data_IF_194256276677
#
_entry.id   IF_194256276677
#
_cell.length_a   1.000
_cell.length_b   1.000
_cell.length_c   1.000
_cell.angle_alpha   90.00
_cell.angle_beta   90.00
_cell.angle_gamma   90.00
#
_symmetry.space_group_name_H-M   'P 1'
#
loop_
_entity.id
_entity.type
_entity.pdbx_description
1 polymer ?
#
# COMPACT_ATOMS: atom_id res chain seq x y z
N UNK A 1 -10.40 -5.13 37.61
CA UNK A 1 -9.06 -5.93 37.39
C UNK A 1 -9.17 -5.59 35.73
N UNK A 2 -8.43 -4.91 34.86
CA UNK A 2 -8.45 -4.83 33.53
C UNK A 2 -7.52 -5.66 33.04
N UNK A 3 -8.06 -6.96 32.81
CA UNK A 3 -7.31 -7.81 32.03
C UNK A 3 -7.71 -7.83 30.71
N UNK A 4 -6.54 -7.27 29.84
CA UNK A 4 -6.91 -6.98 28.13
C UNK A 4 -7.05 -8.43 27.89
N UNK A 5 -7.95 -9.52 27.59
CA UNK A 5 -7.64 -10.52 27.26
C UNK A 5 -7.35 -10.97 26.01
N UNK A 6 -5.98 -10.88 25.52
CA UNK A 6 -5.83 -11.32 24.20
C UNK A 6 -6.10 -12.55 24.17
N UNK A 7 -6.73 -13.05 23.10
CA UNK A 7 -7.23 -14.23 22.76
C UNK A 7 -6.20 -15.02 21.48
N UNK A 8 -5.52 -16.11 21.63
CA UNK A 8 -4.59 -16.44 20.81
C UNK A 8 -5.42 -17.18 19.64
N UNK A 9 -4.72 -16.91 18.18
CA UNK A 9 -5.78 -18.18 17.13
C UNK A 9 -5.45 -19.55 17.61
N UNK A 10 -6.19 -20.56 17.74
CA UNK A 10 -5.99 -22.03 17.83
C UNK A 10 -5.21 -22.18 16.37
N UNK A 11 -5.05 -21.45 15.35
CA UNK A 11 -4.55 -21.96 14.33
C UNK A 11 -2.59 -21.86 13.79
N UNK A 12 -2.45 -21.06 15.16
CA UNK A 12 -1.14 -20.30 15.02
C UNK A 12 -0.67 -21.33 16.72
N UNK A 13 -0.95 -22.44 16.93
CA UNK A 13 -0.55 -23.84 17.47
C UNK A 13 0.92 -24.00 17.62
N UNK A 14 1.93 -23.72 16.50
CA UNK A 14 2.92 -24.27 15.80
C UNK A 14 3.96 -23.17 16.78
N UNK A 15 3.74 -22.66 17.15
CA UNK A 15 5.07 -21.44 18.58
C UNK A 15 4.56 -21.61 19.89
N UNK A 16 5.80 -21.94 20.08
CA UNK A 16 6.10 -21.60 21.51
C UNK A 16 6.03 -20.69 21.84
N UNK A 17 4.61 -19.75 23.14
CA UNK A 17 4.61 -18.76 23.07
C UNK A 17 4.99 -18.51 24.48
N UNK A 18 5.20 -17.45 24.66
CA UNK A 18 5.92 -16.26 25.95
C UNK A 18 4.74 -15.39 26.01
N UNK A 19 4.40 -15.34 27.29
CA UNK A 19 3.06 -14.43 27.86
C UNK A 19 3.46 -13.04 27.88
N UNK A 20 3.70 -12.40 26.65
CA UNK A 20 4.29 -11.24 26.77
C UNK A 20 3.68 -10.68 25.68
N UNK A 21 3.05 -9.34 25.53
CA UNK A 21 2.40 -8.92 24.08
C UNK A 21 3.22 -7.94 23.96
N UNK A 22 4.23 -7.77 22.30
CA UNK A 22 5.26 -7.03 21.84
C UNK A 22 4.39 -6.59 20.66
N UNK A 23 4.45 -5.01 20.60
CA UNK A 23 4.13 -4.54 19.83
C UNK A 23 4.63 -3.71 18.91
N UNK A 24 4.70 -4.42 17.86
CA UNK A 24 5.30 -3.89 16.50
C UNK A 24 5.38 -2.35 15.95
N UNK A 25 3.88 -2.43 15.83
CA UNK A 25 3.25 -0.67 15.45
C UNK A 25 2.05 -1.02 15.56
N UNK A 26 1.06 0.19 15.44
CA UNK A 26 -0.21 0.77 15.72
C UNK A 26 -0.77 1.64 14.43
N UNK A 27 -1.75 1.79 14.64
CA UNK A 27 -2.77 2.72 13.49
C UNK A 27 -2.51 4.11 13.93
N UNK A 28 -1.91 4.59 13.37
CA UNK A 28 -1.57 5.86 13.27
C UNK A 28 -2.45 6.92 11.84
N UNK A 29 -2.80 8.03 12.10
CA UNK A 29 -2.71 9.26 11.50
C UNK A 29 -2.65 9.35 10.13
N UNK A 30 -2.66 8.51 9.00
CA UNK A 30 -1.99 8.32 7.64
C UNK A 30 -1.66 10.02 7.38
N UNK A 31 -0.46 9.50 6.47
CA UNK A 31 0.41 10.53 6.03
C UNK A 31 0.25 10.88 4.61
N UNK A 32 0.20 12.06 4.09
CA UNK A 32 -0.20 12.54 2.40
C UNK A 32 -0.08 11.57 1.44
N UNK A 33 -1.04 10.90 0.95
CA UNK A 33 -0.82 9.58 0.29
C UNK A 33 -0.28 10.19 -0.64
N UNK A 34 0.24 9.54 -1.60
CA UNK A 34 0.98 9.69 -2.82
C UNK A 34 1.06 7.89 -3.46
N UNK A 35 0.59 7.97 -4.71
CA UNK A 35 0.30 7.01 -5.91
C UNK A 35 1.68 6.72 -6.36
N UNK A 36 2.03 5.17 -6.02
CA UNK A 36 3.59 4.83 -6.80
C UNK A 36 2.94 4.76 -8.30
N UNK A 37 4.47 4.35 -9.19
CA UNK A 37 4.76 4.28 -10.37
C UNK A 37 3.98 3.13 -11.04
N UNK A 38 3.79 1.79 -10.10
CA UNK A 38 3.37 1.07 -10.50
C UNK A 38 1.24 0.92 -10.05
N UNK A 39 1.02 2.12 -9.33
CA UNK A 39 -0.23 2.09 -8.96
C UNK A 39 -0.57 3.38 -10.22
N UNK A 40 -0.04 4.18 -10.69
CA UNK A 40 -0.02 4.94 -11.46
C UNK A 40 -0.55 4.12 -13.33
N UNK A 41 0.75 3.24 -13.49
CA UNK A 41 -0.08 2.64 -14.33
C UNK A 41 -1.21 1.27 -14.32
N UNK A 42 -1.18 0.85 -13.55
CA UNK A 42 -2.53 0.16 -13.00
C UNK A 42 -3.84 1.03 -13.07
N UNK A 43 -3.53 2.29 -12.48
CA UNK A 43 -5.24 3.21 -12.53
C UNK A 43 -5.20 3.51 -14.26
N UNK A 44 -4.09 3.93 -15.17
CA UNK A 44 -4.20 4.24 -16.44
C UNK A 44 -4.49 3.14 -17.04
N UNK A 45 -4.26 1.68 -17.08
CA UNK A 45 -4.61 0.83 -17.89
C UNK A 45 -5.89 0.33 -17.63
N UNK A 46 -6.62 0.89 -16.09
CA UNK A 46 -7.98 0.55 -15.62
C UNK A 46 -9.11 1.88 -16.42
N UNK A 47 -8.30 2.76 -16.73
CA UNK A 47 -8.76 3.95 -17.67
C UNK A 47 -9.18 5.35 -16.87
N UNK A 48 -8.32 5.60 -16.11
CA UNK A 48 -8.24 6.84 -15.20
C UNK A 48 -7.11 7.59 -16.63
N UNK A 49 -7.72 9.03 -16.92
CA UNK A 49 -7.13 9.83 -17.82
C UNK A 49 -5.85 10.18 -17.71
N UNK A 50 -4.81 10.47 -18.55
CA UNK A 50 -3.66 11.02 -18.07
C UNK A 50 -3.06 12.25 -17.59
N UNK A 51 -4.36 13.02 -17.92
CA UNK A 51 -4.58 14.14 -17.59
C UNK A 51 -4.62 14.40 -16.19
N UNK A 52 -5.38 13.64 -15.88
CA UNK A 52 -5.42 13.26 -13.85
C UNK A 52 -4.25 13.50 -13.52
N UNK A 53 -3.08 12.56 -14.13
CA UNK A 53 -1.75 12.45 -12.75
C UNK A 53 -1.14 13.33 -13.76
N UNK A 54 -1.25 14.21 -14.95
CA UNK A 54 -0.28 15.49 -15.23
C UNK A 54 -0.56 17.11 -14.47
N UNK A 55 -1.92 16.89 -14.25
CA UNK A 55 -2.38 18.22 -13.53
C UNK A 55 -2.44 17.88 -12.18
N UNK A 56 -1.89 16.09 -11.47
CA UNK A 56 -1.79 16.31 -10.21
C UNK A 56 -0.48 16.87 -10.13
N UNK A 57 0.23 16.71 -11.11
CA UNK A 57 2.30 16.77 -11.34
C UNK A 57 2.17 18.41 -11.19
N UNK A 58 1.69 18.71 -12.20
CA UNK A 58 1.72 20.14 -12.56
C UNK A 58 1.57 21.12 -11.12
N UNK A 59 0.32 21.06 -10.72
CA UNK A 59 -0.53 21.74 -10.01
C UNK A 59 0.58 21.81 -8.43
N UNK A 60 1.00 20.84 -8.37
CA UNK A 60 1.81 19.79 -7.48
C UNK A 60 3.38 21.36 -7.67
N UNK A 61 3.88 21.06 -8.33
CA UNK A 61 4.99 21.94 -9.14
C UNK A 61 4.60 23.28 -9.48
N UNK A 62 3.59 23.72 -9.68
CA UNK A 62 3.23 25.54 -9.09
C UNK A 62 2.78 25.80 -7.91
N UNK A 63 2.40 25.18 -7.06
CA UNK A 63 2.10 25.04 -5.50
C UNK A 63 3.95 24.95 -4.80
N UNK A 64 5.02 24.14 -5.59
CA UNK A 64 6.40 24.03 -4.94
C UNK A 64 6.84 25.45 -5.02
N UNK A 65 6.77 25.99 -6.26
CA UNK A 65 7.31 27.75 -6.56
C UNK A 65 6.91 28.69 -6.28
N UNK A 66 6.10 28.41 -4.91
CA UNK A 66 5.46 29.43 -4.28
C UNK A 66 5.79 29.44 -2.60
N UNK A 67 6.44 28.26 -2.12
CA UNK A 67 6.54 27.68 -1.12
C UNK A 67 7.29 28.92 -0.32
N UNK A 68 8.27 29.72 -0.35
CA UNK A 68 8.92 30.92 -0.24
C UNK A 68 8.36 32.42 -0.30
N UNK A 69 7.27 32.82 -0.56
CA UNK A 69 6.39 33.24 -0.48
C UNK A 69 4.77 33.78 -0.29
N UNK A 70 4.58 32.70 0.15
CA UNK A 70 3.01 32.06 -0.05
C UNK A 70 3.17 31.66 1.63
N UNK A 71 2.70 31.82 2.80
CA UNK A 71 2.37 31.22 3.97
C UNK A 71 1.60 30.00 3.81
N UNK A 72 0.26 30.04 3.10
CA UNK A 72 -0.52 29.03 2.72
C UNK A 72 0.41 27.68 1.59
N UNK A 73 1.07 27.69 1.09
CA UNK A 73 2.30 27.02 0.35
C UNK A 73 3.44 26.46 1.29
N UNK A 74 4.04 27.64 1.90
CA UNK A 74 4.71 26.53 3.14
C UNK A 74 4.24 25.81 4.00
N UNK A 75 3.02 26.57 4.52
CA UNK A 75 2.46 25.68 6.00
C UNK A 75 1.65 24.19 5.33
N UNK A 76 1.48 24.35 4.13
CA UNK A 76 1.08 23.09 3.63
C UNK A 76 2.36 22.25 3.41
N UNK A 77 3.97 22.42 2.81
CA UNK A 77 4.23 21.59 2.42
C UNK A 77 5.28 21.41 3.91
N UNK A 78 5.02 21.86 5.23
CA UNK A 78 5.89 21.83 5.89
C UNK A 78 4.73 20.81 6.57
N UNK A 79 3.61 21.06 6.72
CA UNK A 79 2.26 19.78 7.45
C UNK A 79 2.84 18.58 6.98
N UNK A 80 2.59 18.40 5.24
CA UNK A 80 3.04 17.44 4.79
C UNK A 80 4.07 16.87 4.71
N UNK A 81 5.36 17.12 5.31
CA UNK A 81 6.43 16.58 5.66
C UNK A 81 6.79 17.02 7.27
N UNK A 82 6.66 17.06 7.75
CA UNK A 82 6.52 17.76 9.20
C UNK A 82 7.47 16.58 10.16
N UNK A 83 7.18 15.56 10.06
CA UNK A 83 7.92 14.09 10.19
C UNK A 83 9.30 14.09 10.23
N UNK A 84 9.40 15.02 8.99
CA UNK A 84 11.16 15.28 9.26
C UNK A 84 11.61 15.96 9.90
N UNK A 85 11.25 17.06 10.79
CA UNK A 85 11.53 18.13 11.58
C UNK A 85 10.76 18.27 12.73
N UNK A 86 10.00 16.95 13.10
CA UNK A 86 9.01 16.94 14.75
C UNK A 86 8.24 18.95 14.41
N UNK A 87 7.67 18.85 13.15
CA UNK A 87 6.80 19.77 12.85
C UNK A 87 7.20 21.42 12.99
N UNK A 88 8.57 21.41 13.59
CA UNK A 88 9.28 22.41 13.75
C UNK A 88 8.78 23.85 12.70
N UNK A 89 8.99 23.08 11.19
CA UNK A 89 9.02 24.58 10.25
C UNK A 89 7.03 24.99 10.21
N UNK A 90 6.21 23.80 10.34
CA UNK A 90 4.60 24.44 10.76
C UNK A 90 4.54 25.20 11.64
N UNK A 91 5.03 24.88 13.03
CA UNK A 91 5.09 25.55 14.29
C UNK A 91 5.62 26.86 14.17
N UNK A 92 6.86 27.34 12.97
CA UNK A 92 7.08 28.41 13.13
C UNK A 92 6.76 29.54 12.54
N UNK A 93 5.89 28.62 10.94
CA UNK A 93 4.78 29.65 10.11
C UNK A 93 3.49 29.46 10.79
N UNK A 94 3.12 28.96 11.71
CA UNK A 94 1.84 29.25 12.74
C UNK A 94 2.28 30.52 13.65
N UNK A 95 3.29 30.45 14.96
CA UNK A 95 3.44 31.64 15.47
C UNK A 95 3.95 32.40 14.53
N UNK A 96 3.79 32.80 12.92
CA UNK A 96 4.45 33.98 12.24
C UNK A 96 5.37 34.35 12.12
N UNK A 97 6.51 33.81 12.63
CA UNK A 97 7.95 33.95 12.12
C UNK A 97 7.96 34.03 10.53
N UNK A 98 8.78 35.03 9.53
CA UNK A 98 8.70 35.88 8.09
C UNK A 98 9.15 34.17 7.50
N UNK A 99 8.76 33.86 6.30
CA UNK A 99 9.47 33.22 5.08
C UNK A 99 10.99 33.00 5.07
N UNK A 100 11.08 34.34 5.38
CA UNK A 100 12.52 34.49 4.84
C UNK A 100 13.58 34.41 6.47
N UNK A 101 12.98 34.11 7.43
CA UNK A 101 14.03 33.98 8.70
C UNK A 101 14.62 32.75 8.19
N UNK A 102 16.31 33.02 8.78
CA UNK A 102 17.24 31.62 7.78
C UNK A 102 17.10 30.50 7.93
N UNK A 103 16.61 30.15 9.29
CA UNK A 103 16.26 28.65 9.53
C UNK A 103 15.15 28.21 8.97
N UNK A 104 13.80 28.76 9.13
CA UNK A 104 12.73 28.35 8.61
C UNK A 104 12.77 28.13 6.86
N UNK A 105 13.76 29.17 6.32
CA UNK A 105 13.72 29.08 4.76
C UNK A 105 15.08 28.10 4.71
N UNK A 106 15.57 27.55 4.99
CA UNK A 106 16.71 26.59 5.01
C UNK A 106 15.72 25.08 5.24
N UNK A 107 14.75 24.99 6.23
CA UNK A 107 14.31 24.01 6.39
C UNK A 107 13.15 23.75 4.98
N UNK A 108 12.48 24.90 4.69
CA UNK A 108 11.65 25.10 3.59
C UNK A 108 12.27 24.26 2.53
N UNK A 109 13.50 24.96 2.30
CA UNK A 109 14.27 24.52 0.77
C UNK A 109 14.60 23.16 0.56
N UNK A 110 14.91 22.25 2.03
CA UNK A 110 14.68 20.43 2.31
C UNK A 110 13.53 19.79 1.82
N UNK A 111 12.73 20.79 2.40
CA UNK A 111 10.92 19.86 2.05
C UNK A 111 10.87 20.08 0.84
N UNK A 112 11.21 21.35 -0.23
CA UNK A 112 11.05 21.55 -1.55
C UNK A 112 11.58 20.94 -2.50
N UNK A 113 13.21 20.31 -1.97
CA UNK A 113 13.81 19.08 -2.59
C UNK A 113 13.31 17.76 -2.60
N UNK A 114 12.89 17.57 -1.52
CA UNK A 114 12.23 15.87 -0.68
C UNK A 114 10.96 15.95 -1.84
N UNK A 115 10.20 16.63 -1.87
CA UNK A 115 8.94 16.98 -2.71
C UNK A 115 9.25 16.96 -4.28
N UNK A 116 9.98 17.34 -4.98
CA UNK A 116 11.00 17.27 -5.91
C UNK A 116 11.34 15.69 -6.30
N UNK A 117 12.50 15.11 -5.20
CA UNK A 117 12.64 13.89 -5.44
C UNK A 117 11.71 12.85 -5.36
N UNK A 118 10.30 13.06 -4.94
CA UNK A 118 9.07 12.12 -4.67
C UNK A 118 8.15 11.90 -6.02
N UNK A 119 8.42 13.75 -6.41
CA UNK A 119 8.00 14.05 -7.59
C UNK A 119 8.32 13.18 -9.03
N UNK A 120 10.30 13.12 -9.45
CA UNK A 120 10.73 12.28 -10.45
C UNK A 120 10.87 10.68 -10.19
N UNK A 121 10.46 10.30 -8.59
CA UNK A 121 10.26 8.79 -7.87
C UNK A 121 8.89 8.22 -9.02
N UNK A 122 7.93 9.27 -9.19
CA UNK A 122 6.77 9.07 -10.30
C UNK A 122 5.94 8.95 -8.65
N UNK A 123 5.57 9.74 -7.44
CA UNK A 123 5.10 9.67 -6.23
C UNK A 123 4.46 11.10 -6.36
N UNK A 124 3.11 10.62 -7.04
CA UNK A 124 2.06 12.00 -7.50
C UNK A 124 0.92 11.73 -5.35
N UNK A 125 1.31 13.03 -5.37
CA UNK A 125 0.02 13.40 -3.74
C UNK A 125 -1.01 13.17 -4.72
N UNK A 126 -2.19 12.42 -4.26
CA UNK A 126 -3.42 12.25 -4.32
C UNK A 126 -4.39 12.91 -3.27
N UNK A 127 -5.60 13.07 -3.43
CA UNK A 127 -6.32 13.96 -2.48
C UNK A 127 -7.31 12.56 -2.04
N UNK A 128 -8.35 12.91 -1.09
CA UNK A 128 -9.23 11.83 -0.76
C UNK A 128 -8.61 10.53 -0.70
N UNK A 129 -7.94 10.20 -0.35
CA UNK A 129 -6.76 8.74 -0.29
C UNK A 129 -6.12 8.76 0.68
N UNK A 130 -5.99 7.77 1.42
CA UNK A 130 -5.11 7.13 2.88
C UNK A 130 -4.42 5.87 2.63
N UNK A 131 -3.28 5.59 3.29
CA UNK A 131 -3.10 4.30 3.74
C UNK A 131 -3.67 3.80 4.52
N UNK A 132 -4.36 2.86 5.40
CA UNK A 132 -5.15 2.15 6.39
C UNK A 132 -4.37 0.82 6.60
N UNK A 133 -3.89 0.51 7.88
CA UNK A 133 -3.64 -0.62 8.61
C UNK A 133 -4.77 -1.76 7.95
N UNK A 134 -5.11 -2.62 7.69
CA UNK A 134 -6.40 -3.57 7.21
C UNK A 134 -6.39 -4.48 8.03
N UNK A 135 -7.86 -4.98 8.68
CA UNK A 135 -7.94 -6.53 8.89
C UNK A 135 -9.41 -6.44 8.94
N UNK A 136 -9.50 -8.08 9.48
CA UNK A 136 -10.77 -8.60 9.41
C UNK A 136 -12.26 -7.91 10.36
N UNK A 137 -13.36 -7.58 9.47
CA UNK A 137 -14.69 -7.47 10.52
C UNK A 137 -14.80 -8.68 11.71
N UNK A 138 -14.60 -8.32 13.08
CA UNK A 138 -14.96 -9.25 13.84
C UNK A 138 -16.83 -9.24 13.99
N UNK A 139 -17.41 -8.58 13.75
CA UNK A 139 -18.81 -8.75 13.68
C UNK A 139 -19.23 -10.09 12.93
N UNK A 140 -18.63 -9.66 11.59
CA UNK A 140 -19.04 -10.20 10.24
C UNK A 140 -20.33 -10.15 9.99
N UNK A 141 -20.77 -8.48 10.11
CA UNK A 141 -21.41 -7.96 9.04
C UNK A 141 -21.35 -7.83 7.73
N UNK A 142 -20.23 -7.28 7.54
CA UNK A 142 -20.04 -6.61 6.41
C UNK A 142 -20.25 -8.11 5.48
N UNK A 143 -21.06 -7.43 4.05
CA UNK A 143 -20.45 -8.52 3.06
C UNK A 143 -19.68 -8.27 1.95
N UNK A 144 -19.43 -9.47 1.27
CA UNK A 144 -18.12 -9.95 0.40
C UNK A 144 -17.70 -8.44 -0.27
N UNK A 145 -18.42 -7.65 -0.81
CA UNK A 145 -18.04 -6.41 -1.73
C UNK A 145 -18.34 -5.27 -0.73
N UNK A 146 -18.16 -5.29 0.76
CA UNK A 146 -18.41 -4.67 1.29
C UNK A 146 -17.04 -4.29 2.62
N UNK A 147 -16.80 -2.84 2.45
CA UNK A 147 -15.52 -3.02 3.53
C UNK A 147 -15.92 -1.64 4.56
N UNK A 148 -15.64 -1.76 5.83
CA UNK A 148 -15.57 -0.50 7.00
C UNK A 148 -14.31 0.01 7.55
N UNK A 149 -14.84 1.46 6.31
CA UNK A 149 -13.06 2.38 6.38
C UNK A 149 -13.72 3.56 7.79
N UNK A 150 -12.43 3.42 8.44
CA UNK A 150 -12.75 4.68 9.92
C UNK A 150 -11.55 5.64 9.28
N UNK A 151 -11.88 6.98 9.53
CA UNK A 151 -10.77 7.75 9.75
C UNK A 151 -11.25 8.52 10.69
N UNK A 152 -10.29 9.68 10.92
CA UNK A 152 -10.26 10.82 11.52
C UNK A 152 -12.01 11.27 12.45
N UNK A 153 -12.72 11.43 11.98
CA UNK A 153 -14.11 11.86 11.71
C UNK A 153 -15.35 10.25 11.76
N UNK A 154 -14.31 9.40 12.08
CA UNK A 154 -15.05 8.01 11.77
C UNK A 154 -15.34 7.36 10.53
N UNK A 155 -16.60 6.56 10.30
CA UNK A 155 -16.54 5.40 9.61
C UNK A 155 -17.44 6.50 8.26
N UNK A 156 -16.68 5.80 7.11
CA UNK A 156 -17.24 6.68 6.43
C UNK A 156 -18.29 5.42 5.37
N UNK A 157 -18.59 5.95 4.54
CA UNK A 157 -19.96 5.34 3.48
C UNK A 157 -19.64 6.21 2.04
N UNK A 158 -19.92 4.87 0.66
CA UNK A 158 -20.13 5.35 -0.60
C UNK A 158 -18.85 4.20 -0.92
N UNK A 159 -18.75 4.41 -2.32
CA UNK A 159 -17.69 3.93 -2.77
C UNK A 159 -16.08 3.93 -2.62
N UNK A 160 -15.56 3.04 -2.49
CA UNK A 160 -13.84 3.35 -2.57
C UNK A 160 -13.17 2.15 -3.61
N UNK A 161 -12.14 3.10 -3.88
CA UNK A 161 -10.70 1.61 -4.67
C UNK A 161 -10.09 1.46 -3.53
N UNK A 162 -9.64 0.59 -3.22
CA UNK A 162 -8.83 -0.48 -2.39
C UNK A 162 -7.85 -1.06 -3.33
N UNK A 163 -6.58 -1.01 -2.53
CA UNK A 163 -5.23 -1.48 -3.57
C UNK A 163 -3.81 -1.48 -2.58
N UNK A 164 -3.47 -2.92 -2.68
CA UNK A 164 -2.10 -3.03 -1.59
C UNK A 164 -0.86 -2.23 -2.84
N UNK A 165 -0.21 -1.73 -1.61
CA UNK A 165 0.98 -1.90 -2.40
C UNK A 165 2.26 -3.19 -1.95
N UNK A 166 3.30 -3.50 -2.98
CA UNK A 166 3.02 -3.45 -4.52
C UNK A 166 2.19 -4.12 -5.59
N UNK A 167 0.95 -4.34 -5.81
CA UNK A 167 0.57 -4.81 -6.36
C UNK A 167 0.87 -4.77 -8.14
N UNK A 168 0.63 -5.74 -8.86
CA UNK A 168 1.35 -5.49 -11.01
C UNK A 168 -0.17 -5.89 -11.52
N UNK A 169 -0.97 -6.82 -10.51
CA UNK A 169 -1.83 -7.14 -12.08
C UNK A 169 -3.24 -6.36 -11.87
N UNK A 170 -3.30 -6.40 -13.11
CA UNK A 170 -5.03 -5.29 -13.34
C UNK A 170 -6.15 -5.56 -12.36
N UNK A 171 -6.07 -6.74 -11.50
CA UNK A 171 -7.28 -7.25 -10.81
C UNK A 171 -6.72 -6.65 -9.43
N UNK A 172 -5.71 -6.19 -9.06
CA UNK A 172 -5.01 -5.75 -7.44
C UNK A 172 -5.89 -4.35 -7.25
N UNK A 173 -6.57 -3.93 -7.83
CA UNK A 173 -7.70 -2.71 -7.69
C UNK A 173 -9.00 -3.14 -7.74
N UNK A 174 -9.65 -2.95 -6.31
CA UNK A 174 -11.16 -2.98 -6.39
C UNK A 174 -11.88 -2.08 -6.05
N UNK A 175 -12.81 -1.95 -6.32
CA UNK A 175 -13.73 -0.82 -6.27
C UNK A 175 -14.76 -1.74 -5.19
N UNK A 176 -14.73 -1.34 -4.23
CA UNK A 176 -15.66 -1.64 -2.67
C UNK A 176 -16.58 -0.51 -2.19
N UNK A 177 -17.82 -1.26 -1.56
CA UNK A 177 -18.68 -0.34 -0.88
C UNK A 177 -17.96 -0.06 0.49
N UNK A 178 -17.72 1.16 1.09
CA UNK A 178 -17.56 1.25 2.43
C UNK A 178 -18.96 1.35 2.72
N UNK A 179 -19.24 0.68 3.59
CA UNK A 179 -20.60 0.62 4.57
C UNK A 179 -20.01 0.80 6.48
N UNK A 180 -21.23 1.90 6.71
CA UNK A 180 -20.94 1.37 8.18
C UNK A 180 -21.35 0.47 8.82
N UNK A 181 -21.02 -0.03 10.23
CA UNK A 181 -21.33 -1.12 11.00
C UNK A 181 -21.42 -0.71 12.27
N UNK A 182 -22.80 -0.42 12.61
CA UNK A 182 -22.79 -0.24 14.08
C UNK A 182 -22.04 -1.11 15.20
N UNK A 183 -21.98 -2.37 14.94
CA UNK A 183 -21.35 -3.57 15.91
C UNK A 183 -20.24 -2.78 16.13
N UNK A 184 -19.42 -2.58 14.92
CA UNK A 184 -18.15 -2.41 15.00
C UNK A 184 -17.64 -1.28 16.38
N UNK A 185 -18.15 -0.55 16.28
CA UNK A 185 -17.88 0.52 17.61
C UNK A 185 -17.41 -0.32 18.72
N UNK A 186 -18.32 -0.96 19.42
CA UNK A 186 -18.10 -1.78 20.42
C UNK A 186 -16.30 -2.34 20.25
N UNK A 187 -16.11 -2.76 19.04
CA UNK A 187 -14.89 -3.24 19.09
C UNK A 187 -13.66 -2.40 18.81
N UNK A 188 -14.00 -1.14 18.16
CA UNK A 188 -12.99 -0.70 17.68
C UNK A 188 -12.90 0.46 18.99
N UNK A 189 -13.70 1.03 19.37
CA UNK A 189 -13.75 1.90 20.55
C UNK A 189 -13.81 3.60 20.05
N UNK A 190 -12.70 4.03 20.64
CA UNK A 190 -12.35 5.26 20.20
C UNK A 190 -11.10 5.29 18.84
N UNK A 191 -10.97 4.37 18.40
CA UNK A 191 -9.87 3.88 17.73
C UNK A 191 -9.76 4.23 16.70
N UNK A 192 -9.08 4.48 15.27
CA UNK A 192 -9.18 5.21 14.42
C UNK A 192 -8.16 4.56 12.69
N UNK A 193 -8.17 5.07 11.93
CA UNK A 193 -7.57 5.09 11.11
C UNK A 193 -7.67 3.69 10.46
N UNK A 194 -8.40 2.58 10.53
CA UNK A 194 -8.39 1.32 10.04
C UNK A 194 -9.21 1.33 8.76
N UNK A 195 -9.13 0.15 8.15
CA UNK A 195 -9.97 -0.59 7.14
C UNK A 195 -10.54 -2.34 7.81
N UNK A 196 -11.89 -2.70 7.80
CA UNK A 196 -12.34 -3.94 7.76
C UNK A 196 -12.75 -4.69 6.85
N UNK A 197 -12.44 -5.61 6.33
CA UNK A 197 -12.14 -6.86 5.36
C UNK A 197 -13.31 -7.50 5.59
N UNK A 198 -14.37 -7.88 5.42
CA UNK A 198 -15.70 -9.42 5.10
C UNK A 198 -15.09 -10.69 5.43
N UNK A 199 -15.42 -11.12 6.48
CA UNK A 199 -15.08 -12.44 6.75
C UNK A 199 -16.33 -13.53 5.28
N UNK A 200 -16.48 -12.94 4.35
CA UNK A 200 -17.38 -13.46 3.48
C UNK A 200 -17.14 -13.15 2.19
N UNK A 201 -16.62 -14.51 1.43
CA UNK A 201 -16.41 -14.65 -0.47
C UNK A 201 -15.89 -16.03 0.08
N UNK A 202 -15.45 -16.47 -1.67
CA UNK A 202 -14.73 -17.08 -1.61
C UNK A 202 -13.58 -17.18 -1.65
N UNK A 203 -12.90 -16.03 -1.48
CA UNK A 203 -11.19 -15.73 -1.25
C UNK A 203 -11.20 -14.14 -0.49
N UNK A 204 -10.28 -14.51 0.90
CA UNK A 204 -10.24 -13.14 1.19
C UNK A 204 -9.92 -11.86 0.47
N UNK A 205 -10.32 -11.29 0.56
CA UNK A 205 -10.24 -9.44 -0.29
C UNK A 205 -8.28 -9.34 -0.15
N UNK A 206 -7.92 -9.50 1.21
CA UNK A 206 -6.11 -9.31 1.40
C UNK A 206 -5.95 -10.58 0.04
N UNK A 207 -5.87 -11.38 0.10
CA UNK A 207 -5.25 -12.24 -0.61
C UNK A 207 -5.66 -11.39 -2.69
N UNK A 208 -7.02 -11.25 -2.70
CA UNK A 208 -7.22 -10.59 -4.00
C UNK A 208 -6.51 -9.62 -4.59
N UNK A 209 -6.41 -8.81 -3.07
CA UNK A 209 -5.31 -7.66 -3.50
C UNK A 209 -4.21 -7.57 -3.77
N UNK A 210 -3.24 -8.07 -4.32
CA UNK A 210 -1.41 -8.28 -4.68
C UNK A 210 -1.32 -9.62 -4.24
N UNK A 211 -2.27 -10.48 -3.24
CA UNK A 211 -1.51 -11.64 -2.22
C UNK A 211 -1.66 -11.23 -1.05
N UNK A 212 -2.37 -10.21 -0.44
CA UNK A 212 -2.04 -9.73 1.05
C UNK A 212 -2.68 -10.57 2.02
N UNK A 213 -2.55 -9.74 3.33
CA UNK A 213 -3.26 -10.98 4.39
C UNK A 213 -3.87 -9.41 5.25
N UNK A 214 -3.76 -10.19 6.48
CA UNK A 214 -4.20 -9.04 7.82
C UNK A 214 -2.51 -9.07 8.63
N UNK A 215 -1.98 -9.37 8.72
CA UNK A 215 -0.74 -9.48 9.67
C UNK A 215 -0.20 -7.99 9.72
N UNK A 216 -0.32 -7.06 9.14
CA UNK A 216 0.20 -5.71 9.66
C UNK A 216 -0.11 -4.71 7.82
N UNK A 217 -0.66 -5.41 6.98
CA UNK A 217 -0.61 -5.06 5.71
C UNK A 217 -1.38 -3.11 5.81
N UNK A 218 -0.94 -2.78 4.75
CA UNK A 218 -1.40 -1.48 4.55
C UNK A 218 -1.80 -1.26 3.11
N UNK A 219 -3.20 -0.51 3.15
CA UNK A 219 -4.32 -0.63 2.51
C UNK A 219 -4.47 0.91 2.14
N UNK A 220 -4.06 1.30 0.40
CA UNK A 220 -4.32 2.57 -0.21
C UNK A 220 -6.11 2.63 -0.41
N UNK A 221 -6.83 3.49 0.15
CA UNK A 221 -7.93 3.80 0.05
C UNK A 221 -8.10 5.24 -0.54
N UNK A 222 -9.35 5.34 -1.36
CA UNK A 222 -9.12 6.37 -1.93
C UNK A 222 -11.10 6.82 -2.09
N UNK A 223 -11.24 7.97 -2.28
CA UNK A 223 -12.66 8.35 -2.70
C UNK A 223 -12.41 9.14 -3.43
N UNK A 224 -11.78 9.84 -3.85
CA UNK A 224 -11.41 10.53 -5.43
C UNK A 224 -12.40 10.16 -6.44
N UNK A 225 -12.89 11.07 -6.40
CA UNK A 225 -14.23 11.05 -7.44
C UNK A 225 -13.76 10.63 -9.08
N UNK A 226 -12.63 11.20 -9.28
CA UNK A 226 -12.19 11.15 -10.40
C UNK A 226 -11.77 9.49 -11.22
N UNK A 227 -11.29 9.29 -9.90
CA UNK A 227 -10.75 7.84 -9.97
C UNK A 227 -11.83 6.70 -9.62
N UNK A 228 -12.53 6.89 -8.92
CA UNK A 228 -14.29 6.25 -8.55
C UNK A 228 -14.62 6.25 -10.08
N UNK A 229 -15.01 7.26 -10.84
CA UNK A 229 -15.58 7.68 -11.83
C UNK A 229 -15.28 6.62 -13.26
N UNK A 230 -13.68 7.13 -13.40
CA UNK A 230 -12.84 6.55 -14.83
C UNK A 230 -12.58 4.93 -14.85
N UNK A 231 -12.34 4.70 -13.12
CA UNK A 231 -11.30 3.38 -12.85
C UNK A 231 -12.61 1.89 -13.20
N UNK A 232 -12.02 1.25 -14.07
CA UNK A 232 -12.22 -0.16 -14.40
C UNK A 232 -12.06 -1.03 -13.55
N UNK A 233 -12.40 -1.68 -12.63
CA UNK A 233 -11.83 -3.22 -12.35
C UNK A 233 -11.49 -3.80 -13.12
N UNK A 234 -10.35 -4.93 -12.89
CA UNK A 234 -10.76 -6.51 -13.59
C UNK A 234 -10.68 -7.29 -13.09
N UNK A 235 -10.63 -8.84 -13.44
CA UNK A 235 -10.83 -9.67 -12.91
C UNK A 235 -9.34 -9.82 -11.64
N UNK A 236 -9.86 -10.62 -10.47
CA UNK A 236 -8.49 -10.49 -9.29
C UNK A 236 -7.33 -11.37 -9.97
N UNK A 237 -5.97 -11.24 -9.33
CA UNK A 237 -5.05 -12.61 -9.94
C UNK A 237 -5.61 -13.77 -9.37
N UNK A 238 -5.09 -14.80 -9.76
CA UNK A 238 -5.66 -16.29 -9.09
C UNK A 238 -4.53 -16.54 -9.84
N UNK A 239 -3.37 -17.79 -8.88
CA UNK A 239 -2.23 -18.56 -8.71
C UNK A 239 -2.60 -19.72 -9.81
N UNK A 240 -1.81 -19.80 -11.13
CA UNK A 240 -1.84 -20.92 -12.17
C UNK A 240 -0.84 -21.81 -11.22
N UNK A 241 -0.40 -21.78 -10.67
CA UNK A 241 1.01 -22.60 -9.87
C UNK A 241 -0.05 -23.40 -8.69
N UNK A 242 -0.44 -24.93 -8.69
CA UNK A 242 -1.04 -25.45 -7.69
C UNK A 242 -0.14 -25.24 -6.40
N UNK A 243 -0.37 -25.09 -4.78
CA UNK A 243 0.11 -24.79 -3.62
C UNK A 243 1.08 -25.85 -3.88
N UNK A 244 2.64 -25.26 -4.04
CA UNK A 244 3.43 -26.41 -4.34
C UNK A 244 3.45 -27.35 -2.52
N UNK A 245 3.19 -28.45 -2.25
CA UNK A 245 3.24 -29.25 -1.29
C UNK A 245 4.87 -29.29 -0.94
N UNK A 246 6.05 -28.52 -1.91
CA UNK A 246 7.19 -28.34 -1.14
C UNK A 246 7.56 -27.61 0.13
N UNK A 247 7.49 -28.20 0.72
CA UNK A 247 8.87 -28.43 2.12
C UNK A 247 8.47 -29.71 2.08
N UNK A 248 9.09 -30.89 1.49
CA UNK A 248 9.88 -32.14 2.15
C UNK A 248 10.88 -31.47 2.76
N UNK A 249 10.90 -30.34 3.08
CA UNK A 249 11.95 -30.00 4.88
C UNK A 249 11.41 -30.48 6.04
N UNK A 250 11.96 -30.90 6.37
CA UNK A 250 12.19 -31.75 8.00
C UNK A 250 11.51 -30.38 8.27
N UNK A 251 10.23 -30.09 9.19
CA UNK A 251 10.01 -28.99 10.21
C UNK A 251 11.22 -28.90 11.20
N UNK A 252 11.02 -27.54 11.14
CA UNK A 252 12.22 -27.55 12.00
C UNK A 252 12.47 -27.69 13.51
N UNK A 253 11.20 -27.95 14.24
CA UNK A 253 11.17 -28.52 15.86
C UNK A 253 11.72 -29.94 15.69
N UNK A 254 12.08 -30.92 14.45
CA UNK A 254 12.27 -32.15 14.25
C UNK A 254 13.88 -32.26 13.89
N UNK A 255 14.57 -31.45 13.82
CA UNK A 255 15.74 -31.47 13.62
C UNK A 255 16.46 -31.30 14.69
N UNK A 256 17.67 -32.12 15.17
CA UNK A 256 18.79 -31.94 16.02
C UNK A 256 19.46 -30.24 16.30
N UNK A 257 20.12 -30.17 16.98
CA UNK A 257 20.53 -28.60 16.59
C UNK A 257 21.97 -28.48 15.99
N UNK A 258 22.55 -29.98 15.79
CA UNK A 258 23.81 -29.75 14.74
C UNK A 258 23.04 -29.30 13.28
N UNK A 259 22.05 -30.70 13.15
CA UNK A 259 21.42 -30.53 11.40
C UNK A 259 20.85 -29.11 11.54
N UNK A 260 19.86 -28.55 12.16
CA UNK A 260 19.53 -26.83 12.83
C UNK A 260 20.32 -25.89 12.13
N UNK A 261 21.72 -25.92 12.53
CA UNK A 261 22.70 -25.51 12.44
C UNK A 261 23.62 -25.03 10.72
N UNK A 262 23.39 -26.50 10.38
CA UNK A 262 23.74 -26.64 8.97
C UNK A 262 23.07 -26.49 8.04
N UNK A 263 21.23 -26.57 8.34
CA UNK A 263 20.96 -25.69 7.35
C UNK A 263 20.30 -24.30 7.80
N UNK A 264 20.50 -23.57 8.90
CA UNK A 264 20.82 -22.54 8.70
C UNK A 264 21.91 -21.55 7.67
N UNK A 265 23.05 -22.48 8.14
CA UNK A 265 24.37 -22.04 7.55
C UNK A 265 24.47 -22.45 6.21
N UNK A 266 23.75 -23.10 5.13
CA UNK A 266 23.54 -23.63 4.40
C UNK A 266 22.55 -22.37 3.58
N UNK A 267 21.51 -22.32 4.22
CA UNK A 267 20.24 -21.25 4.26
C UNK A 267 21.08 -19.82 3.93
N UNK A 268 21.70 -19.82 4.74
CA UNK A 268 22.94 -18.36 4.85
C UNK A 268 23.84 -18.73 3.23
N UNK A 269 24.33 -19.27 3.56
CA UNK A 269 25.13 -19.64 2.03
C UNK A 269 24.36 -19.13 0.81
N UNK A 270 23.60 -19.82 0.30
CA UNK A 270 22.82 -20.03 -0.59
C UNK A 270 22.03 -18.32 -0.81
N UNK A 271 21.70 -17.65 0.48
CA UNK A 271 20.62 -16.45 0.74
C UNK A 271 21.98 -15.64 0.12
N UNK A 272 22.83 -15.38 1.01
CA UNK A 272 24.32 -14.55 0.36
C UNK A 272 24.79 -14.81 -0.86
N UNK A 273 25.22 -15.80 -1.41
CA UNK A 273 26.13 -16.16 -2.62
C UNK A 273 25.40 -16.50 -3.72
N UNK A 274 23.80 -16.72 -3.43
CA UNK A 274 22.95 -16.85 -4.78
C UNK A 274 21.59 -16.25 -4.98
N UNK A 275 21.78 -15.10 -4.27
CA UNK A 275 20.83 -14.63 -3.63
C UNK A 275 19.91 -14.16 -5.43
N UNK A 276 18.43 -14.58 -5.51
CA UNK A 276 17.89 -14.50 -6.32
C UNK A 276 17.34 -13.11 -5.95
N UNK A 277 17.54 -12.14 -7.37
CA UNK A 277 16.83 -11.04 -7.58
C UNK A 277 15.41 -10.89 -8.45
N UNK A 278 15.17 -11.98 -8.39
CA UNK A 278 13.68 -12.63 -9.67
C UNK A 278 12.36 -11.58 -9.11
N UNK A 279 12.14 -11.15 -8.06
CA UNK A 279 11.34 -10.44 -7.54
C UNK A 279 11.02 -8.76 -8.25
N UNK A 280 12.37 -8.07 -7.71
CA UNK A 280 12.92 -7.02 -8.34
C UNK A 280 12.92 -7.22 -9.88
N UNK A 281 13.96 -8.28 -10.26
CA UNK A 281 14.09 -8.07 -11.98
C UNK A 281 12.42 -8.12 -12.75
N UNK A 282 11.53 -9.17 -12.23
CA UNK A 282 10.04 -9.13 -12.67
C UNK A 282 9.30 -7.85 -12.54
N UNK A 283 9.55 -7.07 -11.57
CA UNK A 283 8.46 -6.01 -11.27
C UNK A 283 9.42 -4.98 -11.88
N UNK A 284 10.62 -4.84 -12.08
CA UNK A 284 11.23 -3.95 -13.27
C UNK A 284 10.75 -4.24 -14.70
N UNK A 285 10.85 -5.19 -15.17
CA UNK A 285 10.52 -5.85 -16.24
C UNK A 285 9.03 -5.77 -16.87
N UNK A 286 8.37 -5.66 -15.77
CA UNK A 286 6.78 -5.38 -15.37
C UNK A 286 6.45 -3.86 -16.11
N UNK A 287 6.96 -2.80 -15.35
CA UNK A 287 6.80 -1.41 -15.39
C UNK A 287 7.41 -0.88 -16.59
N UNK A 288 8.70 -1.75 -16.89
CA UNK A 288 8.98 -0.97 -18.41
C UNK A 288 7.86 -1.58 -19.66
N UNK A 289 7.37 -2.98 -19.89
CA UNK A 289 6.54 -3.28 -20.26
C UNK A 289 5.37 -2.43 -20.87
N UNK A 290 4.93 -2.15 -19.00
CA UNK A 290 3.44 -1.71 -18.73
C UNK A 290 3.58 -0.03 -19.25
N UNK A 291 4.89 0.66 -19.31
CA UNK A 291 4.96 2.12 -19.88
C UNK A 291 5.31 1.78 -21.55
N UNK A 292 6.03 1.06 -21.98
CA UNK A 292 5.31 0.45 -23.51
C UNK A 292 4.29 0.66 -23.82
N UNK A 293 3.46 -0.57 -23.64
CA UNK A 293 1.94 -0.64 -23.36
C UNK A 293 0.88 0.30 -23.29
N UNK A 294 0.96 1.08 -22.55
CA UNK A 294 0.18 2.46 -22.31
C UNK A 294 0.62 3.20 -23.32
N UNK A 295 1.94 3.68 -23.98
CA UNK A 295 2.40 4.75 -24.66
C UNK A 295 1.98 4.02 -26.05
N UNK A 296 1.52 3.11 -26.67
CA UNK A 296 1.39 2.49 -27.99
C UNK A 296 0.16 2.68 -28.63
N UNK A 297 0.15 3.53 -29.48
CA UNK A 297 -1.15 3.60 -30.04
C UNK A 297 -1.32 2.10 -30.91
N UNK A 298 -3.25 2.53 -31.31
CA UNK A 298 -3.97 1.15 -31.04
C UNK A 298 -3.91 0.95 -32.57
N UNK A 299 -2.78 1.03 -33.28
CA UNK A 299 -2.72 0.25 -34.60
C UNK A 299 -1.09 -0.89 -34.53
N UNK A 300 -1.21 -0.69 -33.35
CA UNK A 300 -0.10 -2.11 -33.02
C UNK A 300 -0.81 -3.33 -32.09
N UNK A 301 -2.08 -3.73 -32.44
CA UNK A 301 -2.65 -4.71 -31.76
C UNK A 301 -1.94 -5.63 -31.45
N UNK A 302 -1.51 -6.57 -32.46
CA UNK A 302 -0.63 -7.67 -32.08
C UNK A 302 0.59 -7.73 -31.24
N UNK A 303 1.34 -6.18 -31.15
CA UNK A 303 2.85 -5.89 -30.15
C UNK A 303 1.91 -6.02 -28.74
N UNK A 304 1.16 -5.48 -28.77
CA UNK A 304 0.16 -4.95 -27.14
C UNK A 304 -0.42 -6.75 -27.06
N UNK A 305 -1.01 -7.14 -27.72
CA UNK A 305 -1.54 -8.78 -27.40
C UNK A 305 -0.23 -9.54 -26.11
N UNK A 306 0.92 -9.62 -27.09
CA UNK A 306 2.38 -10.14 -27.10
C UNK A 306 2.73 -9.93 -25.37
N UNK A 307 2.83 -8.23 -25.47
CA UNK A 307 3.28 -7.57 -24.32
C UNK A 307 2.18 -7.63 -22.97
N UNK A 308 0.95 -7.83 -23.68
CA UNK A 308 0.13 -8.67 -22.30
C UNK A 308 0.50 -9.66 -21.87
N UNK A 309 0.39 -11.12 -22.84
CA UNK A 309 0.86 -12.07 -22.42
C UNK A 309 2.58 -12.25 -21.32
N UNK A 310 3.14 -11.18 -21.89
CA UNK A 310 4.69 -10.96 -21.20
C UNK A 310 4.27 -10.73 -20.01
N UNK A 311 3.42 -9.81 -19.67
CA UNK A 311 3.29 -8.86 -17.98
C UNK A 311 2.63 -10.37 -17.40
N UNK A 312 1.71 -10.87 -17.83
CA UNK A 312 0.83 -12.01 -17.34
C UNK A 312 1.66 -13.33 -16.78
N UNK A 313 2.76 -13.52 -17.75
CA UNK A 313 3.85 -14.60 -17.13
C UNK A 313 4.76 -13.54 -16.27
N UNK A 314 5.06 -12.47 -16.01
CA UNK A 314 5.91 -11.59 -14.97
C UNK A 314 5.29 -11.91 -13.73
N UNK A 315 3.89 -11.20 -13.63
CA UNK A 315 2.96 -11.21 -12.73
C UNK A 315 2.81 -12.61 -11.97
N UNK A 316 2.95 -13.74 -12.91
CA UNK A 316 3.01 -15.20 -11.98
C UNK A 316 4.51 -15.38 -11.48
N UNK A 317 5.40 -15.05 -11.81
CA UNK A 317 6.63 -15.10 -11.36
C UNK A 317 6.93 -14.25 -10.46
N UNK A 318 6.46 -13.12 -10.13
CA UNK A 318 6.33 -12.10 -9.52
C UNK A 318 5.46 -12.42 -7.74
N UNK A 319 4.51 -12.72 -7.91
CA UNK A 319 3.01 -13.36 -6.55
C UNK A 319 3.96 -14.97 -6.18
N UNK A 320 4.43 -15.65 -6.94
CA UNK A 320 4.77 -17.21 -6.76
C UNK A 320 5.92 -16.78 -5.89
N UNK A 321 7.02 -16.11 -6.28
CA UNK A 321 7.94 -15.82 -5.56
C UNK A 321 8.08 -14.72 -4.40
N UNK A 322 6.71 -13.94 -4.14
CA UNK A 322 6.77 -12.89 -3.08
C UNK A 322 7.14 -14.13 -1.50
N UNK A 323 6.33 -15.24 -1.43
CA UNK A 323 6.38 -16.38 -0.21
C UNK A 323 7.44 -17.59 -0.69
N UNK A 324 8.28 -17.36 -1.45
CA UNK A 324 9.27 -18.65 -1.91
C UNK A 324 10.73 -17.94 -1.29
#
# INVERSE_FOLDING_TARGET
PSMIKVSKDPALSNFSTFNALEVVTTSNPPKRTKLSRNLVALLSYGGVPDEFFLDILLNTLEESKTIFNNKRSALKAALNYGDMDDQNAAQMILVGIPLDEPHLKDHLSILLKTEKIDLKAGRLPVTESYYLMGTVDPTGELKEDEVCVILESGQISGDVLVYRNPGLHFGDIHVLKATYVKALEDYVGNSKYAVFFPQKGPRSLGDEIAGGDFDGDMYFISRNPELLEHFKPGEPWVSLTPPSKSNSAKIPSKLSAEELEEELFDMFLKTRFHASNVIGMAADSWLTLMDRFLTLGDERVEEKAEMKKKMLRLIDIYYDALDA
#
